data_IF_139246376415
#
_entry.id   IF_139246376415
#
_cell.length_a   1.000
_cell.length_b   1.000
_cell.length_c   1.000
_cell.angle_alpha   90.00
_cell.angle_beta   90.00
_cell.angle_gamma   90.00
#
_symmetry.space_group_name_H-M   'P 1'
#
loop_
_entity.id
_entity.type
_entity.pdbx_description
1 polymer ?
#
# COMPACT_ATOMS: atom_id res chain seq x y z
N UNK A 1 -28.09 42.90 37.17
CA UNK A 1 -27.46 41.81 36.44
C UNK A 1 -27.67 40.29 36.83
N UNK A 2 -28.45 39.82 36.01
CA UNK A 2 -28.58 38.24 35.93
C UNK A 2 -27.78 37.35 35.16
N UNK A 3 -27.06 37.01 36.35
CA UNK A 3 -26.02 35.48 35.73
C UNK A 3 -26.51 34.78 35.13
N UNK A 4 -26.71 34.16 33.95
CA UNK A 4 -27.97 33.47 33.05
C UNK A 4 -27.14 31.95 33.51
N UNK A 5 -28.11 31.38 34.48
CA UNK A 5 -28.02 29.87 34.52
C UNK A 5 -27.94 28.95 33.57
N UNK A 6 -27.20 29.03 32.55
CA UNK A 6 -26.94 27.93 31.18
C UNK A 6 -26.33 26.71 32.08
N UNK A 7 -27.15 25.89 32.91
CA UNK A 7 -26.43 24.61 33.12
C UNK A 7 -26.77 23.72 31.65
N UNK A 8 -25.93 23.86 30.85
CA UNK A 8 -26.47 22.85 29.58
C UNK A 8 -26.01 21.66 30.27
N UNK A 9 -27.20 20.67 30.28
CA UNK A 9 -25.99 19.36 30.66
C UNK A 9 -25.10 18.71 29.81
N UNK A 10 -24.06 18.52 30.15
CA UNK A 10 -22.84 18.17 29.01
C UNK A 10 -23.09 17.01 28.92
N UNK A 11 -23.84 16.95 27.87
CA UNK A 11 -23.99 15.54 27.37
C UNK A 11 -22.75 14.96 26.59
N UNK A 12 -22.00 14.02 27.17
CA UNK A 12 -20.50 14.12 26.14
C UNK A 12 -21.33 12.45 25.38
N UNK A 13 -21.27 13.02 24.41
CA UNK A 13 -21.43 11.92 23.18
C UNK A 13 -19.96 11.30 23.70
N UNK A 14 -20.20 9.52 24.31
CA UNK A 14 -18.85 9.09 24.11
C UNK A 14 -18.49 8.75 22.73
N UNK A 15 -17.19 8.77 22.60
CA UNK A 15 -16.44 8.39 21.60
C UNK A 15 -16.16 6.38 21.42
N UNK A 16 -17.29 6.07 21.13
CA UNK A 16 -17.10 4.62 21.31
C UNK A 16 -15.98 4.07 19.78
N UNK A 17 -14.48 3.82 20.17
CA UNK A 17 -13.71 3.43 19.53
C UNK A 17 -14.60 2.73 18.87
N UNK A 18 -14.82 2.26 16.89
CA UNK A 18 -15.09 1.43 16.09
C UNK A 18 -13.95 0.33 17.19
N UNK A 19 -14.77 -1.03 16.89
CA UNK A 19 -14.43 -2.18 17.24
C UNK A 19 -13.22 -2.40 16.27
N UNK A 20 -12.08 -2.17 17.09
CA UNK A 20 -10.74 -2.72 15.58
C UNK A 20 -11.05 -3.90 15.19
N UNK A 21 -11.78 -4.36 14.32
CA UNK A 21 -11.56 -5.65 13.61
C UNK A 21 -10.53 -6.07 13.67
N UNK A 22 -10.28 -6.84 14.13
CA UNK A 22 -8.71 -7.61 14.93
C UNK A 22 -8.04 -7.56 13.43
N UNK A 23 -6.89 -6.91 13.07
CA UNK A 23 -6.43 -7.08 12.17
C UNK A 23 -6.20 -7.68 10.95
N UNK A 24 -6.84 -6.80 9.66
CA UNK A 24 -6.79 -7.21 8.36
C UNK A 24 -5.79 -6.91 7.83
N UNK A 25 -4.85 -7.76 8.39
CA UNK A 25 -3.19 -7.34 7.62
C UNK A 25 -3.44 -8.03 6.18
N UNK A 26 -3.68 -6.77 5.21
CA UNK A 26 -3.90 -7.28 4.20
C UNK A 26 -2.46 -7.44 2.82
N UNK A 27 -1.70 -8.61 2.95
CA UNK A 27 -1.04 -8.80 1.77
C UNK A 27 -1.11 -8.50 0.27
N UNK A 28 -0.64 -7.28 -0.19
CA UNK A 28 -0.92 -6.76 -1.89
C UNK A 28 0.83 -7.27 -2.00
N UNK A 29 0.32 -8.04 -3.51
CA UNK A 29 1.66 -7.84 -4.44
C UNK A 29 1.95 -6.84 -5.49
N UNK A 30 3.17 -6.27 -5.13
CA UNK A 30 3.49 -5.17 -6.50
C UNK A 30 4.56 -5.33 -7.33
N UNK A 31 4.41 -5.57 -8.90
CA UNK A 31 5.13 -5.65 -9.74
C UNK A 31 5.78 -4.03 -10.46
N UNK A 32 6.90 -3.98 -10.42
CA UNK A 32 7.77 -2.63 -10.64
C UNK A 32 8.95 -2.67 -11.61
N UNK A 33 9.10 -2.04 -12.32
CA UNK A 33 10.91 -1.76 -12.60
C UNK A 33 11.08 -0.75 -12.10
N UNK A 34 12.68 -1.01 -11.74
CA UNK A 34 12.82 -0.02 -11.17
C UNK A 34 14.54 0.25 -11.92
N UNK A 35 14.99 2.00 -11.57
CA UNK A 35 15.89 2.04 -12.15
C UNK A 35 17.24 2.06 -10.65
N UNK A 36 17.97 1.95 -10.77
CA UNK A 36 19.12 1.54 -9.70
C UNK A 36 20.64 1.96 -10.46
N UNK A 37 21.16 2.69 -9.27
CA UNK A 37 22.55 2.94 -9.37
C UNK A 37 23.75 2.49 -8.40
N UNK A 38 24.75 1.79 -9.10
CA UNK A 38 25.38 0.96 -8.45
C UNK A 38 26.77 1.24 -8.06
N UNK A 39 27.02 1.24 -6.93
CA UNK A 39 29.08 1.85 -6.97
C UNK A 39 28.97 0.51 -6.70
N UNK A 40 30.57 0.49 -8.27
CA UNK A 40 31.43 -0.94 -7.75
C UNK A 40 32.89 0.10 -8.28
N UNK A 41 34.14 -1.25 -7.63
CA UNK A 41 35.08 -1.33 -8.49
C UNK A 41 35.45 -1.08 -10.25
N UNK A 42 36.45 -0.65 -10.52
CA UNK A 42 37.08 -0.21 -11.64
C UNK A 42 37.19 -2.73 -12.43
N UNK A 43 36.37 -2.72 -12.71
CA UNK A 43 36.69 -4.28 -13.25
C UNK A 43 35.51 -5.08 -12.74
N UNK A 44 35.18 -4.62 -11.87
CA UNK A 44 33.32 -5.45 -11.17
C UNK A 44 32.25 -5.12 -12.27
N UNK A 45 31.57 -6.54 -12.44
CA UNK A 45 30.01 -6.33 -13.35
C UNK A 45 29.39 -5.48 -12.29
N UNK A 46 28.75 -4.37 -12.49
CA UNK A 46 27.27 -3.88 -11.84
C UNK A 46 26.21 -4.48 -10.96
N UNK A 47 26.27 -5.74 -12.39
CA UNK A 47 25.42 -6.69 -12.09
C UNK A 47 25.57 -7.60 -10.56
N UNK A 48 26.73 -8.41 -10.79
CA UNK A 48 27.04 -9.01 -9.69
C UNK A 48 27.15 -8.39 -8.62
N UNK A 49 28.20 -7.84 -8.37
CA UNK A 49 27.61 -6.17 -7.16
C UNK A 49 26.21 -6.01 -6.74
N UNK A 50 25.52 -5.61 -7.60
CA UNK A 50 23.66 -5.66 -7.29
C UNK A 50 23.00 -7.11 -6.45
N UNK A 51 23.80 -8.26 -6.83
CA UNK A 51 23.45 -9.72 -6.57
C UNK A 51 23.95 -9.79 -4.84
N UNK A 52 25.27 -9.48 -4.68
CA UNK A 52 25.40 -9.27 -3.68
C UNK A 52 25.06 -8.56 -2.59
N UNK A 53 24.85 -7.29 -3.14
CA UNK A 53 23.75 -6.14 -1.99
C UNK A 53 22.73 -6.98 -1.28
N UNK A 54 22.03 -7.54 -2.48
CA UNK A 54 21.02 -8.01 -2.44
C UNK A 54 20.64 -9.14 -1.73
N UNK A 55 22.16 -9.83 -1.76
CA UNK A 55 22.22 -11.85 -0.90
C UNK A 55 23.07 -10.91 0.80
N UNK A 56 23.82 -9.87 1.04
CA UNK A 56 23.98 -9.84 1.92
C UNK A 56 23.11 -8.77 3.16
N UNK A 57 22.22 -8.04 2.11
CA UNK A 57 20.82 -7.36 3.06
C UNK A 57 20.27 -8.84 3.70
N UNK A 58 19.89 -9.57 2.97
CA UNK A 58 18.86 -10.52 3.87
C UNK A 58 17.30 -10.59 3.56
N UNK A 59 17.24 -9.18 3.03
CA UNK A 59 16.03 -8.55 2.76
C UNK A 59 15.14 -8.98 1.49
N UNK A 60 15.63 -9.82 0.76
CA UNK A 60 15.36 -9.63 -0.49
C UNK A 60 15.71 -10.90 -1.51
N UNK A 61 15.01 -11.42 -1.90
CA UNK A 61 15.49 -12.80 -2.89
C UNK A 61 15.42 -12.57 -4.56
N UNK A 62 16.46 -12.88 -5.17
CA UNK A 62 16.79 -12.78 -6.42
C UNK A 62 15.90 -14.15 -7.50
N UNK A 63 14.89 -14.07 -7.82
CA UNK A 63 14.11 -14.90 -8.25
C UNK A 63 14.20 -14.96 -9.95
N UNK A 64 14.40 -16.08 -10.44
CA UNK A 64 14.42 -16.18 -12.21
C UNK A 64 13.31 -15.81 -12.70
N UNK A 65 13.66 -15.18 -13.71
CA UNK A 65 11.95 -14.65 -15.06
C UNK A 65 10.78 -15.31 -14.45
N UNK A 66 11.57 -16.86 -15.24
CA UNK A 66 10.30 -18.06 -15.26
C UNK A 66 9.92 -17.94 -14.68
N UNK A 67 10.00 -17.82 -13.28
CA UNK A 67 9.81 -18.52 -12.03
C UNK A 67 8.51 -17.37 -11.52
N UNK A 68 8.82 -15.93 -11.75
CA UNK A 68 8.47 -14.79 -11.27
C UNK A 68 7.08 -14.90 -12.28
N UNK A 69 7.03 -15.15 -13.75
CA UNK A 69 6.27 -14.92 -14.66
C UNK A 69 5.01 -16.09 -14.20
N UNK A 70 5.52 -17.25 -13.55
CA UNK A 70 4.47 -18.05 -13.62
C UNK A 70 3.38 -17.57 -12.53
N UNK A 71 4.17 -17.40 -11.34
CA UNK A 71 3.42 -16.57 -9.81
C UNK A 71 2.16 -15.36 -10.47
N UNK A 72 2.80 -14.72 -11.27
CA UNK A 72 1.87 -13.64 -12.12
C UNK A 72 0.80 -14.00 -12.53
N UNK A 73 1.05 -15.11 -13.50
CA UNK A 73 -0.26 -15.67 -14.84
C UNK A 73 -1.55 -16.29 -13.94
N UNK A 74 -0.73 -16.62 -12.03
CA UNK A 74 -1.91 -17.06 -11.28
C UNK A 74 -2.56 -15.52 -11.13
N UNK A 75 -2.29 -14.32 -10.99
CA UNK A 75 -2.84 -13.27 -10.34
C UNK A 75 -3.78 -12.69 -12.03
N UNK A 76 -3.48 -13.09 -12.94
CA UNK A 76 -3.96 -12.32 -14.14
C UNK A 76 -5.59 -12.79 -14.06
N UNK A 77 -6.14 -14.07 -13.30
CA UNK A 77 -7.07 -14.38 -13.47
C UNK A 77 -8.67 -13.30 -12.24
N UNK A 78 -8.10 -12.46 -11.58
CA UNK A 78 -8.64 -11.84 -10.66
C UNK A 78 -9.53 -10.87 -11.70
N UNK A 79 -10.89 -11.27 -11.71
CA UNK A 79 -11.68 -8.97 -12.19
C UNK A 79 -11.19 -8.18 -11.09
N UNK A 80 -10.50 -7.31 -11.87
CA UNK A 80 -10.14 -5.74 -11.90
C UNK A 80 -11.83 -5.42 -11.32
N UNK A 81 -11.51 -4.51 -9.69
CA UNK A 81 -12.63 -4.40 -9.24
C UNK A 81 -12.96 -2.99 -9.20
N UNK A 82 -12.38 -2.74 -10.50
CA UNK A 82 -12.63 -1.31 -10.71
C UNK A 82 -12.94 -1.06 -11.68
N UNK A 83 -14.37 -1.08 -12.11
CA UNK A 83 -15.37 -0.90 -13.14
C UNK A 83 -15.35 0.85 -13.58
N UNK A 84 -14.95 1.82 -12.83
CA UNK A 84 -15.16 3.15 -13.39
C UNK A 84 -14.15 4.07 -12.07
N UNK A 85 -13.86 5.20 -12.20
CA UNK A 85 -13.77 6.49 -11.33
C UNK A 85 -14.28 6.53 -10.09
N UNK A 86 -13.97 6.27 -8.97
CA UNK A 86 -14.87 6.35 -7.57
C UNK A 86 -15.31 7.58 -6.97
N UNK A 87 -15.61 8.28 -7.73
CA UNK A 87 -15.60 9.53 -7.76
C UNK A 87 -17.26 9.78 -8.15
N UNK A 88 -18.01 10.25 -6.80
CA UNK A 88 -19.33 10.86 -6.49
C UNK A 88 -20.00 12.34 -7.72
N UNK A 89 -19.11 12.54 -8.98
CA UNK A 89 -19.09 13.60 -9.53
C UNK A 89 -20.06 13.80 -10.32
N UNK A 90 -20.97 12.05 -10.60
CA UNK A 90 -22.04 11.88 -11.05
C UNK A 90 -23.50 12.65 -10.59
N UNK A 91 -23.26 12.73 -9.19
CA UNK A 91 -24.17 13.64 -8.46
C UNK A 91 -24.28 14.76 -8.56
N UNK A 92 -23.20 15.60 -9.57
CA UNK A 92 -23.12 16.86 -8.82
C UNK A 92 -23.39 17.66 -10.65
N UNK A 93 -23.93 16.53 -11.45
CA UNK A 93 -24.90 17.60 -12.42
C UNK A 93 -26.22 17.99 -13.02
N UNK A 94 -26.97 17.27 -11.59
CA UNK A 94 -28.34 17.63 -11.40
C UNK A 94 -28.18 19.27 -10.70
N UNK A 95 -27.90 20.21 -11.15
CA UNK A 95 -28.52 21.77 -10.36
C UNK A 95 -28.55 22.65 -11.58
#
# INVERSE_FOLDING_TARGET
MTDHDSRQDCRVIPFVRPASNEDNVATSSIAAVIAVTILHHEGESPEERLLEIIEASGEAEVLDIADALDEFETLGHAPLPCEGPANDNKFLTSL
#
